data_IF_167443817061
#
_entry.id   IF_167443817061
#
_cell.length_a   1.000
_cell.length_b   1.000
_cell.length_c   1.000
_cell.angle_alpha   90.00
_cell.angle_beta   90.00
_cell.angle_gamma   90.00
#
_symmetry.space_group_name_H-M   'P 1'
#
loop_
_entity.id
_entity.type
_entity.pdbx_description
1 polymer ?
#
# COMPACT_ATOMS: atom_id res chain seq x y z
N UNK A 1 28.39 -39.39 1.54
CA UNK A 1 29.05 -38.21 1.58
C UNK A 1 30.26 -39.14 1.51
N UNK A 2 31.69 -38.58 0.50
CA UNK A 2 32.42 -39.23 0.59
C UNK A 2 33.47 -38.48 1.02
N UNK A 3 34.26 -38.94 2.01
CA UNK A 3 35.56 -38.33 2.97
C UNK A 3 36.48 -39.02 2.30
N UNK A 4 37.94 -38.26 2.43
CA UNK A 4 39.32 -38.33 2.19
C UNK A 4 40.02 -38.67 3.32
N UNK A 5 41.14 -39.99 3.35
CA UNK A 5 42.14 -39.70 4.26
C UNK A 5 43.72 -39.32 4.17
N UNK A 6 44.50 -38.59 3.86
CA UNK A 6 45.51 -38.58 3.77
C UNK A 6 46.57 -40.03 4.35
N UNK A 7 47.27 -40.94 3.81
CA UNK A 7 47.94 -41.94 4.35
C UNK A 7 49.23 -41.86 4.01
N UNK A 8 49.90 -42.19 5.18
CA UNK A 8 51.65 -41.92 5.23
C UNK A 8 52.94 -43.56 4.49
N UNK A 9 52.87 -43.53 3.70
CA UNK A 9 53.42 -45.28 3.89
C UNK A 9 55.13 -45.00 2.71
N UNK A 10 55.65 -45.92 3.14
CA UNK A 10 57.34 -45.48 2.19
C UNK A 10 56.89 -46.60 1.42
N UNK A 11 56.23 -46.84 0.36
CA UNK A 11 55.71 -47.51 -0.63
C UNK A 11 54.68 -46.95 -1.40
N UNK A 12 54.80 -46.95 -2.68
CA UNK A 12 53.62 -46.54 -3.22
C UNK A 12 52.02 -47.32 -2.91
N UNK A 13 52.05 -48.44 -2.93
CA UNK A 13 50.97 -49.01 -2.24
C UNK A 13 50.70 -48.81 -1.66
N UNK A 14 49.12 -48.73 -1.21
CA UNK A 14 48.23 -48.10 -0.11
C UNK A 14 47.56 -49.29 0.76
N UNK A 15 47.64 -51.08 0.32
CA UNK A 15 47.22 -52.02 0.63
C UNK A 15 48.14 -52.08 1.63
N UNK A 16 49.34 -52.34 2.00
CA UNK A 16 50.44 -52.86 3.07
C UNK A 16 50.14 -51.91 3.76
N UNK A 17 51.68 -52.49 4.66
CA UNK A 17 51.89 -51.68 5.86
C UNK A 17 51.52 -50.16 5.60
N UNK A 18 50.88 -49.52 6.68
CA UNK A 18 51.16 -47.98 6.81
C UNK A 18 51.55 -47.16 7.69
N UNK A 19 52.40 -46.26 7.64
CA UNK A 19 53.05 -45.36 8.86
C UNK A 19 52.21 -44.39 9.64
N UNK A 20 51.13 -43.82 8.97
CA UNK A 20 49.98 -43.38 9.56
C UNK A 20 48.70 -43.41 8.82
N UNK A 21 47.77 -43.19 9.49
CA UNK A 21 46.19 -42.79 8.72
C UNK A 21 46.11 -41.27 9.42
N UNK A 22 45.69 -40.48 8.44
CA UNK A 22 44.68 -38.95 8.72
C UNK A 22 43.49 -39.49 9.47
N UNK A 23 42.95 -38.54 10.11
CA UNK A 23 41.15 -38.53 10.33
C UNK A 23 41.03 -38.19 8.85
N UNK A 24 39.48 -38.40 8.81
CA UNK A 24 38.71 -38.38 7.58
C UNK A 24 38.32 -36.54 7.56
N UNK A 25 39.30 -36.39 6.19
CA UNK A 25 38.48 -35.24 5.57
C UNK A 25 37.68 -35.09 4.72
N UNK A 26 36.88 -34.01 4.74
CA UNK A 26 36.07 -33.64 4.18
C UNK A 26 36.47 -32.28 2.96
N UNK A 27 36.55 -32.82 1.44
CA UNK A 27 36.85 -31.73 0.68
C UNK A 27 35.94 -31.09 0.16
N UNK A 28 35.43 -29.94 -0.09
CA UNK A 28 34.79 -29.01 -0.67
C UNK A 28 35.18 -27.89 -1.01
N UNK A 29 34.29 -27.02 -2.07
CA UNK A 29 34.59 -25.55 -2.19
C UNK A 29 33.57 -25.11 -2.03
N UNK A 30 33.34 -24.73 -1.08
CA UNK A 30 31.96 -23.99 -0.41
C UNK A 30 32.41 -22.94 0.76
N UNK A 31 32.63 -21.81 -0.04
CA UNK A 31 32.46 -20.75 1.18
C UNK A 31 31.69 -20.63 2.21
N UNK A 32 30.34 -21.42 2.35
CA UNK A 32 29.50 -21.47 3.35
C UNK A 32 29.63 -22.59 4.19
N UNK A 33 30.56 -23.45 3.79
CA UNK A 33 30.66 -25.09 5.03
C UNK A 33 30.69 -24.51 6.14
N UNK A 34 29.79 -25.24 6.91
CA UNK A 34 30.00 -24.98 8.56
C UNK A 34 29.10 -23.78 8.94
N UNK A 35 28.48 -23.08 7.74
CA UNK A 35 27.53 -21.88 7.95
C UNK A 35 26.15 -22.10 8.65
N UNK A 36 25.42 -21.95 9.37
CA UNK A 36 24.01 -22.07 9.39
C UNK A 36 23.39 -21.11 8.28
N UNK A 37 22.59 -21.86 7.41
CA UNK A 37 21.65 -21.17 6.39
C UNK A 37 21.27 -19.37 7.15
N UNK A 38 21.58 -18.72 6.38
CA UNK A 38 20.62 -17.02 7.13
C UNK A 38 19.80 -17.42 6.53
N UNK A 39 18.60 -17.03 7.56
CA UNK A 39 16.99 -16.65 6.99
C UNK A 39 17.47 -15.34 6.30
N UNK A 40 16.94 -15.56 4.80
CA UNK A 40 16.82 -14.53 4.00
C UNK A 40 15.55 -13.82 4.49
N UNK A 41 14.82 -14.00 5.86
CA UNK A 41 14.18 -12.99 6.62
C UNK A 41 14.82 -11.47 6.61
N UNK A 42 14.68 -10.62 6.26
CA UNK A 42 15.11 -9.03 6.33
C UNK A 42 15.01 -9.03 8.39
N UNK A 43 13.71 -9.45 8.65
CA UNK A 43 13.74 -9.60 10.36
C UNK A 43 13.84 -10.29 11.00
N UNK A 44 14.55 -11.57 10.62
CA UNK A 44 15.51 -12.25 11.70
C UNK A 44 17.04 -12.10 11.63
N UNK A 45 17.81 -11.93 12.50
CA UNK A 45 18.73 -11.95 12.42
C UNK A 45 19.48 -11.89 14.02
N UNK A 46 20.31 -13.00 14.30
CA UNK A 46 20.72 -13.08 15.07
C UNK A 46 22.17 -12.14 15.91
N UNK A 47 22.53 -11.48 15.17
CA UNK A 47 23.51 -10.27 15.92
C UNK A 47 23.22 -9.18 16.26
N UNK A 48 23.87 -8.71 17.36
CA UNK A 48 22.77 -7.16 17.89
C UNK A 48 22.58 -6.65 16.52
N UNK A 49 21.05 -6.16 16.79
CA UNK A 49 20.54 -5.98 16.06
C UNK A 49 20.82 -4.39 15.43
N UNK A 50 22.09 -4.08 14.28
CA UNK A 50 21.40 -3.14 13.47
C UNK A 50 20.15 -3.21 13.18
N UNK A 51 19.61 -2.20 13.76
CA UNK A 51 17.66 -2.27 13.94
C UNK A 51 17.49 -2.14 11.93
N UNK A 52 16.31 -3.80 12.30
CA UNK A 52 16.36 -4.02 10.67
C UNK A 52 14.86 -2.57 10.67
N UNK A 53 15.07 -1.85 9.92
CA UNK A 53 14.34 -0.98 9.65
C UNK A 53 13.00 -1.33 9.25
N UNK A 54 12.31 -1.02 10.57
CA UNK A 54 10.73 -1.70 10.52
C UNK A 54 9.91 -0.89 9.23
N UNK A 55 9.02 -1.67 8.22
CA UNK A 55 8.30 -0.87 7.46
C UNK A 55 7.18 -0.08 8.26
N UNK A 56 7.25 1.22 8.10
CA UNK A 56 6.62 2.04 8.68
C UNK A 56 5.25 3.27 7.60
N UNK A 57 4.16 3.40 7.96
CA UNK A 57 3.43 4.38 6.74
C UNK A 57 3.33 5.75 7.73
N UNK A 58 3.93 6.34 6.74
CA UNK A 58 3.69 7.72 7.07
C UNK A 58 2.68 8.53 6.49
N UNK A 59 2.11 8.75 5.11
CA UNK A 59 0.85 9.14 4.41
C UNK A 59 0.62 8.07 3.64
N UNK A 60 -0.92 8.34 3.02
CA UNK A 60 -1.89 7.84 2.20
C UNK A 60 -2.20 8.88 1.20
N UNK A 61 -1.97 8.90 0.12
CA UNK A 61 -2.41 9.52 -1.14
C UNK A 61 -2.91 8.78 -2.11
N UNK A 62 -4.28 9.12 -2.76
CA UNK A 62 -5.20 9.77 -1.92
C UNK A 62 -5.44 9.38 -0.60
N UNK A 63 -5.96 10.36 0.70
CA UNK A 63 -6.52 9.48 1.60
C UNK A 63 -7.57 9.09 1.75
N UNK A 64 -8.92 8.97 0.68
CA UNK A 64 -10.09 8.97 0.50
C UNK A 64 -10.30 8.43 -1.11
N UNK A 65 -11.28 7.45 -0.76
CA UNK A 65 -12.06 6.94 -2.31
C UNK A 65 -13.33 6.33 -1.95
N UNK A 66 -13.93 5.37 -3.06
CA UNK A 66 -15.33 5.18 -3.13
C UNK A 66 -15.69 3.83 -2.53
N UNK A 67 -16.60 3.61 -1.99
CA UNK A 67 -16.81 1.80 -1.52
C UNK A 67 -16.65 0.87 -2.64
N UNK A 68 -17.16 1.83 -3.68
CA UNK A 68 -16.69 0.17 -5.04
C UNK A 68 -14.90 -0.10 -5.08
N UNK A 69 -14.22 0.34 -4.71
CA UNK A 69 -12.83 0.22 -5.04
C UNK A 69 -12.64 0.28 -6.32
N UNK A 70 -11.14 -0.15 -6.26
CA UNK A 70 -10.29 -0.33 -7.65
C UNK A 70 -9.72 1.76 -7.78
N UNK A 71 -9.93 2.21 -6.94
CA UNK A 71 -8.76 3.58 -6.81
C UNK A 71 -7.16 3.45 -6.73
N UNK A 72 -6.36 4.02 -7.25
CA UNK A 72 -5.19 3.47 -7.25
C UNK A 72 -4.55 5.17 -6.26
N UNK A 73 -4.15 3.93 -5.01
CA UNK A 73 -3.51 5.04 -3.93
C UNK A 73 -2.00 4.97 -3.52
N UNK A 74 -1.40 5.20 -3.65
CA UNK A 74 0.18 5.48 -2.86
C UNK A 74 0.46 5.68 -1.60
N UNK A 75 1.21 4.55 -0.99
CA UNK A 75 1.29 4.51 0.46
C UNK A 75 3.35 5.10 1.02
N UNK A 76 3.30 6.26 1.32
CA UNK A 76 4.43 6.55 1.75
C UNK A 76 5.01 6.54 3.15
N UNK A 77 6.52 5.76 3.15
CA UNK A 77 6.80 5.50 4.65
C UNK A 77 8.09 5.30 4.14
N UNK A 78 9.02 4.41 4.88
CA UNK A 78 10.08 4.04 4.87
C UNK A 78 9.94 2.69 4.92
N UNK A 79 11.51 1.80 4.14
CA UNK A 79 11.64 0.58 4.57
C UNK A 79 10.59 -0.48 3.54
N UNK A 80 9.78 0.31 2.54
CA UNK A 80 9.25 -0.87 1.65
C UNK A 80 10.20 -1.72 1.44
N UNK A 81 9.63 -2.74 0.57
CA UNK A 81 10.83 -3.95 -0.20
C UNK A 81 9.29 -4.45 -0.89
N UNK A 82 10.25 -5.34 -2.24
CA UNK A 82 9.45 -6.24 -2.91
C UNK A 82 8.59 -6.99 -2.48
N UNK A 83 7.22 -7.50 -2.66
CA UNK A 83 6.29 -8.65 -1.59
C UNK A 83 5.42 -8.07 -0.53
N UNK A 84 5.93 -7.33 0.03
CA UNK A 84 5.47 -5.92 0.82
C UNK A 84 3.49 -6.02 0.64
N UNK A 85 2.82 -6.54 1.48
CA UNK A 85 1.66 -6.34 1.17
C UNK A 85 0.88 -5.73 2.05
N UNK A 86 0.09 -4.84 1.33
CA UNK A 86 -1.07 -3.41 2.40
C UNK A 86 -2.61 -4.29 3.06
N UNK A 87 -2.60 -3.67 4.32
CA UNK A 87 -4.19 -4.46 4.50
C UNK A 87 -5.17 -3.22 4.70
N UNK A 88 -6.01 -3.56 3.80
CA UNK A 88 -7.07 -2.18 4.43
C UNK A 88 -8.13 -2.79 5.60
N UNK A 89 -7.96 -2.49 6.69
CA UNK A 89 -8.62 -3.28 7.90
C UNK A 89 -8.49 -4.47 8.10
N UNK A 90 -9.01 -5.52 7.27
CA UNK A 90 -9.13 -7.19 6.94
C UNK A 90 -8.31 -7.27 6.21
N UNK A 91 -8.83 -6.40 4.74
CA UNK A 91 -8.54 -6.74 3.72
C UNK A 91 -7.35 -6.73 3.45
N UNK A 92 -6.58 -7.64 2.96
CA UNK A 92 -5.34 -7.84 2.06
C UNK A 92 -5.45 -7.52 0.97
N UNK A 93 -4.34 -6.41 0.18
CA UNK A 93 -4.56 -6.54 -0.82
C UNK A 93 -2.59 -6.71 -1.30
N UNK A 94 -2.53 -6.48 -2.44
CA UNK A 94 -1.58 -6.74 -3.20
C UNK A 94 -0.69 -5.49 -3.46
N UNK A 95 0.56 -5.00 -3.44
CA UNK A 95 0.97 -3.81 -3.50
C UNK A 95 2.20 -4.02 -4.30
N UNK A 96 2.32 -2.84 -5.30
CA UNK A 96 3.63 -2.99 -6.00
C UNK A 96 4.67 -1.76 -5.60
N UNK A 97 5.72 -2.66 -5.59
CA UNK A 97 6.82 -1.98 -5.11
C UNK A 97 7.06 -1.05 -5.76
N UNK A 98 7.80 0.28 -5.20
CA UNK A 98 8.29 1.58 -6.41
C UNK A 98 9.11 1.62 -6.01
N UNK A 99 9.70 2.48 -4.71
CA UNK A 99 10.91 2.75 -4.08
C UNK A 99 10.60 2.63 -2.40
N UNK A 100 12.28 2.32 -1.87
CA UNK A 100 11.86 1.93 -0.17
C UNK A 100 11.02 3.19 0.38
N UNK A 101 10.21 3.87 -0.15
CA UNK A 101 9.77 4.98 0.62
C UNK A 101 7.93 5.09 -0.02
N UNK A 102 7.99 4.13 -1.08
CA UNK A 102 6.91 4.47 -1.82
C UNK A 102 6.32 2.57 -2.65
N UNK A 103 4.77 2.58 -1.78
CA UNK A 103 4.40 1.31 -2.85
C UNK A 103 3.28 2.04 -3.69
N UNK A 104 2.53 1.31 -4.53
CA UNK A 104 1.44 1.26 -5.37
C UNK A 104 0.22 0.16 -4.52
N UNK A 105 -0.81 0.39 -4.45
CA UNK A 105 -2.08 -0.43 -4.19
C UNK A 105 -3.21 0.27 -4.79
N UNK A 106 -3.77 -0.49 -5.11
CA UNK A 106 -5.77 -0.73 -5.09
C UNK A 106 -6.63 -0.78 -4.50
N UNK A 107 -7.11 0.63 -4.12
CA UNK A 107 -8.49 0.10 -3.01
C UNK A 107 -9.12 -1.02 -2.98
N UNK A 108 -9.58 -1.73 -2.03
CA UNK A 108 -10.26 -2.91 -2.32
C UNK A 108 -12.08 -2.49 -2.19
N UNK A 109 -12.44 -3.21 -3.01
CA UNK A 109 -14.17 -3.29 -2.75
C UNK A 109 -14.46 -3.37 -0.88
N UNK A 110 -15.39 -2.07 -0.44
CA UNK A 110 -15.54 -2.33 0.99
C UNK A 110 -17.22 -1.55 0.71
N UNK A 111 -18.21 -2.04 1.69
CA UNK A 111 -19.96 -1.96 1.75
C UNK A 111 -19.94 -0.67 2.55
N UNK A 112 -18.80 -0.93 3.87
CA UNK A 112 -19.27 -0.52 4.81
C UNK A 112 -18.25 1.32 4.65
N UNK A 113 -19.16 2.33 4.71
CA UNK A 113 -18.26 3.49 4.37
C UNK A 113 -17.57 4.05 5.53
N UNK A 114 -16.97 4.91 5.53
CA UNK A 114 -16.29 5.21 6.82
C UNK A 114 -14.70 5.17 6.79
N UNK A 115 -13.82 5.55 7.80
CA UNK A 115 -12.27 5.14 8.00
C UNK A 115 -12.33 3.63 8.30
N UNK A 116 -11.51 3.38 7.97
CA UNK A 116 -10.42 2.31 7.89
C UNK A 116 -9.01 2.61 8.42
N UNK A 117 -8.40 1.48 8.90
CA UNK A 117 -7.05 1.26 9.14
C UNK A 117 -6.29 0.90 8.30
N UNK A 118 -5.42 1.18 7.78
CA UNK A 118 -4.28 0.91 6.66
C UNK A 118 -2.94 0.61 7.53
N UNK A 119 -2.15 -0.75 7.72
CA UNK A 119 -1.01 -1.74 7.97
C UNK A 119 -0.67 -2.48 7.02
N UNK A 120 0.79 -2.71 7.29
CA UNK A 120 1.45 -3.89 6.27
C UNK A 120 1.44 -5.15 6.72
N UNK A 121 1.55 -5.84 5.80
CA UNK A 121 1.82 -7.43 6.22
C UNK A 121 2.70 -7.93 5.37
N UNK A 122 3.93 -9.10 6.03
CA UNK A 122 4.93 -10.19 4.81
C UNK A 122 4.73 -11.13 5.74
N UNK A 123 4.64 -12.34 5.33
CA UNK A 123 5.03 -13.55 5.51
C UNK A 123 3.91 -13.97 6.71
N UNK A 124 3.18 -13.14 7.54
CA UNK A 124 1.75 -13.21 8.02
C UNK A 124 2.74 -12.16 9.52
N UNK A 125 3.62 -11.70 9.69
CA UNK A 125 4.06 -10.81 10.14
C UNK A 125 3.47 -9.42 9.61
N UNK A 126 2.21 -8.27 10.50
CA UNK A 126 1.64 -7.54 10.65
C UNK A 126 2.58 -6.30 10.99
N UNK A 127 2.39 -5.26 10.80
CA UNK A 127 3.48 -4.05 10.90
C UNK A 127 2.34 -2.74 11.07
N UNK A 128 2.95 -1.48 11.67
CA UNK A 128 2.11 -0.52 12.19
C UNK A 128 0.84 -0.48 12.77
N UNK A 129 0.67 -1.76 13.80
CA UNK A 129 -0.90 -1.89 14.31
C UNK A 129 -0.47 -0.96 15.64
N UNK A 130 0.99 0.19 16.07
CA UNK A 130 0.12 0.93 16.60
C UNK A 130 0.62 2.28 16.40
N UNK A 131 0.51 2.43 14.93
CA UNK A 131 0.76 3.55 14.42
C UNK A 131 0.21 3.53 12.52
N UNK A 132 -1.05 3.23 12.79
CA UNK A 132 -1.87 3.18 11.80
C UNK A 132 -1.77 3.62 10.49
N UNK A 133 -1.68 3.90 9.32
CA UNK A 133 -2.21 4.61 7.97
C UNK A 133 -4.02 4.72 8.49
N UNK A 134 -4.58 5.88 7.93
CA UNK A 134 -5.92 5.83 7.59
C UNK A 134 -6.29 6.17 6.36
N UNK A 135 -7.54 5.63 5.83
CA UNK A 135 -8.44 6.05 4.53
C UNK A 135 -9.70 5.82 4.68
N UNK A 136 -10.03 6.55 4.12
CA UNK A 136 -12.00 6.55 4.57
C UNK A 136 -12.84 6.27 2.90
N UNK A 137 -13.12 5.52 3.34
CA UNK A 137 -14.32 5.11 2.35
C UNK A 137 -15.26 5.58 2.52
N UNK A 138 -15.76 6.57 0.81
CA UNK A 138 -17.30 7.54 1.00
C UNK A 138 -18.37 6.51 0.18
N UNK A 139 -19.27 6.56 -0.13
CA UNK A 139 -20.04 5.61 -0.36
C UNK A 139 -21.46 6.80 -1.57
N UNK A 140 -21.35 6.53 -2.84
CA UNK A 140 -22.24 7.35 -3.57
C UNK A 140 -23.35 7.42 -3.44
N UNK A 141 -24.26 6.45 -2.65
CA UNK A 141 -25.70 5.85 -1.77
C UNK A 141 -25.47 6.37 -0.70
N UNK A 142 -24.82 7.54 0.11
CA UNK A 142 -25.11 7.74 1.25
C UNK A 142 -26.36 8.70 1.01
N UNK A 143 -27.43 8.51 1.89
CA UNK A 143 -29.03 9.82 1.98
C UNK A 143 -28.47 10.89 1.60
N UNK A 144 -27.52 11.52 2.60
CA UNK A 144 -26.84 13.06 2.11
C UNK A 144 -26.55 13.36 0.88
N UNK A 145 -25.71 12.36 0.44
CA UNK A 145 -25.12 12.58 -1.00
C UNK A 145 -26.61 12.72 -1.81
N UNK A 146 -27.06 11.76 -1.82
CA UNK A 146 -28.21 11.44 -2.72
C UNK A 146 -29.29 12.63 -2.74
N UNK A 147 -29.47 13.45 -1.28
CA UNK A 147 -30.52 14.09 -1.29
C UNK A 147 -29.87 15.11 -2.50
N UNK A 148 -28.35 15.88 -1.83
CA UNK A 148 -27.27 17.08 -2.67
C UNK A 148 -28.04 16.75 -4.31
N UNK A 149 -28.07 15.09 -4.95
CA UNK A 149 -28.20 15.58 -6.35
C UNK A 149 -29.65 15.37 -6.61
N UNK A 150 -30.84 15.20 -5.84
CA UNK A 150 -32.36 15.29 -6.01
C UNK A 150 -32.26 16.66 -5.97
N UNK A 151 -31.46 17.65 -5.22
CA UNK A 151 -31.66 19.35 -4.79
C UNK A 151 -30.77 19.43 -6.26
N UNK A 152 -30.02 19.15 -6.80
CA UNK A 152 -29.15 19.68 -7.79
C UNK A 152 -29.81 19.31 -9.03
N UNK A 153 -30.52 18.33 -9.03
CA UNK A 153 -31.46 17.62 -10.77
C UNK A 153 -32.61 18.60 -10.87
N UNK A 154 -33.03 19.41 -9.41
CA UNK A 154 -34.72 20.23 -9.39
C UNK A 154 -34.05 21.73 -9.99
N UNK A 155 -32.67 21.98 -9.80
CA UNK A 155 -32.34 23.51 -9.94
C UNK A 155 -31.16 23.72 -11.57
N UNK A 156 -31.19 22.51 -11.79
CA UNK A 156 -30.02 22.50 -12.89
C UNK A 156 -30.68 22.74 -14.54
N UNK A 157 -30.51 23.54 -15.39
CA UNK A 157 -30.90 23.58 -16.72
C UNK A 157 -30.93 22.48 -17.17
N UNK A 158 -31.93 22.25 -18.05
CA UNK A 158 -32.24 21.30 -18.98
C UNK A 158 -31.93 21.77 -20.48
N UNK A 159 -31.58 20.92 -20.99
CA UNK A 159 -31.17 20.90 -23.17
C UNK A 159 -32.20 19.91 -23.89
N UNK A 160 -31.95 20.67 -24.68
CA UNK A 160 -33.20 19.82 -25.73
C UNK A 160 -32.44 18.52 -25.98
N UNK A 161 -33.32 17.15 -25.55
CA UNK A 161 -32.84 15.71 -25.74
C UNK A 161 -31.98 15.13 -24.61
N UNK A 162 -32.06 15.66 -23.49
CA UNK A 162 -31.85 15.17 -22.10
C UNK A 162 -32.89 14.39 -21.69
N UNK A 163 -32.34 13.15 -21.37
CA UNK A 163 -33.09 12.14 -20.50
C UNK A 163 -33.81 12.21 -18.96
N UNK A 164 -35.08 12.02 -19.30
CA UNK A 164 -35.55 12.08 -18.01
C UNK A 164 -34.96 12.23 -16.99
N UNK A 165 -34.55 11.25 -16.22
CA UNK A 165 -33.41 11.30 -15.36
C UNK A 165 -31.75 11.70 -15.60
N UNK A 166 -31.29 13.07 -15.35
CA UNK A 166 -29.62 13.23 -15.47
C UNK A 166 -29.13 12.19 -14.99
N UNK A 167 -27.50 11.68 -15.57
CA UNK A 167 -26.46 11.24 -15.28
C UNK A 167 -25.82 12.40 -13.85
N UNK A 168 -25.68 11.13 -12.86
CA UNK A 168 -24.65 12.61 -11.90
C UNK A 168 -24.11 12.99 -11.85
N UNK A 169 -22.33 12.65 -13.25
CA UNK A 169 -21.72 13.36 -13.78
C UNK A 169 -22.08 14.81 -14.71
N UNK A 170 -23.27 14.41 -15.57
CA UNK A 170 -23.79 15.62 -16.34
C UNK A 170 -24.97 16.56 -15.44
N UNK A 171 -24.94 16.22 -14.32
CA UNK A 171 -25.36 16.96 -12.88
C UNK A 171 -24.12 18.06 -12.31
N UNK A 172 -23.13 17.20 -11.93
CA UNK A 172 -21.92 18.09 -11.24
C UNK A 172 -21.26 18.64 -12.84
N UNK A 173 -21.59 18.39 -13.81
CA UNK A 173 -20.73 19.35 -14.62
C UNK A 173 -21.46 20.78 -14.71
N UNK A 174 -22.49 20.30 -14.78
CA UNK A 174 -23.53 21.62 -15.08
C UNK A 174 -23.43 22.44 -13.87
N UNK A 175 -23.81 21.83 -12.83
CA UNK A 175 -23.86 22.62 -11.65
C UNK A 175 -22.19 23.02 -11.68
N UNK A 176 -21.34 22.94 -12.14
CA UNK A 176 -20.14 23.43 -11.93
C UNK A 176 -19.64 24.84 -12.72
N UNK A 177 -20.15 24.04 -14.22
CA UNK A 177 -20.22 25.76 -14.86
C UNK A 177 -21.15 26.23 -14.60
N UNK A 178 -22.20 26.25 -13.91
CA UNK A 178 -23.03 27.81 -13.39
C UNK A 178 -22.17 28.64 -11.90
N UNK A 179 -21.67 27.41 -11.44
CA UNK A 179 -20.89 28.42 -10.23
C UNK A 179 -20.13 28.77 -10.88
N UNK A 180 -18.62 28.71 -11.40
CA UNK A 180 -18.02 29.22 -12.46
C UNK A 180 -18.59 30.82 -13.25
N UNK A 181 -19.69 30.15 -13.43
CA UNK A 181 -20.62 31.86 -14.42
C UNK A 181 -20.74 32.45 -13.32
N UNK A 182 -21.20 32.52 -12.24
CA UNK A 182 -21.70 33.52 -11.07
C UNK A 182 -20.38 33.97 -10.75
N UNK A 183 -19.05 33.58 -10.62
CA UNK A 183 -17.80 33.94 -10.60
C UNK A 183 -17.31 34.97 -11.30
N UNK A 184 -17.89 34.83 -12.52
CA UNK A 184 -17.21 35.67 -13.75
C UNK A 184 -17.84 37.18 -14.24
N UNK A 185 -19.37 37.24 -13.44
CA UNK A 185 -20.50 38.03 -13.69
C UNK A 185 -19.42 39.52 -13.41
N UNK A 186 -20.41 40.67 -13.87
CA UNK A 186 -19.76 41.83 -12.91
C UNK A 186 -20.52 42.08 -11.71
N UNK A 187 -19.93 42.47 -10.74
CA UNK A 187 -20.84 42.61 -9.53
C UNK A 187 -21.87 43.42 -9.52
N UNK A 188 -22.11 44.08 -10.40
CA UNK A 188 -23.77 45.06 -10.84
C UNK A 188 -24.93 43.75 -10.93
N UNK A 189 -24.46 42.54 -11.50
CA UNK A 189 -25.73 41.68 -12.34
C UNK A 189 -25.65 40.38 -10.67
N UNK A 190 -24.92 40.85 -9.51
CA UNK A 190 -24.93 40.20 -9.13
C UNK A 190 -26.06 40.54 -8.02
N UNK A 191 -27.21 40.79 -8.14
CA UNK A 191 -28.39 41.03 -7.64
C UNK A 191 -28.95 39.71 -6.52
N UNK A 192 -28.36 40.17 -5.43
CA UNK A 192 -29.19 39.59 -4.23
C UNK A 192 -28.45 38.45 -3.48
N UNK A 193 -27.23 37.83 -4.15
CA UNK A 193 -27.04 36.60 -3.71
C UNK A 193 -25.26 36.65 -2.51
N UNK A 194 -25.77 36.47 -1.66
CA UNK A 194 -24.83 36.61 -0.56
C UNK A 194 -23.30 35.27 -1.11
N UNK A 195 -22.22 36.31 -0.84
CA UNK A 195 -20.88 35.48 -1.03
C UNK A 195 -21.36 34.26 -0.10
N UNK A 196 -20.69 32.95 -1.15
CA UNK A 196 -20.92 31.90 -0.39
C UNK A 196 -19.94 31.64 1.08
N UNK A 197 -20.56 31.17 2.42
CA UNK A 197 -19.59 31.76 3.39
C UNK A 197 -18.89 30.27 3.45
N UNK A 198 -17.57 30.50 3.44
CA UNK A 198 -16.24 29.31 3.89
C UNK A 198 -17.26 29.41 4.90
N UNK A 199 -16.79 27.48 5.29
CA UNK A 199 -17.46 26.91 7.03
C UNK A 199 -15.93 27.52 8.19
N UNK A 200 -16.69 28.24 8.71
CA UNK A 200 -15.90 28.92 9.67
C UNK A 200 -14.98 27.58 10.87
N UNK A 201 -13.58 28.25 10.54
CA UNK A 201 -12.78 27.65 11.03
C UNK A 201 -12.98 27.47 12.56
N UNK A 202 -13.39 26.67 13.39
CA UNK A 202 -13.53 26.65 14.79
C UNK A 202 -11.97 25.97 15.49
N UNK A 203 -11.55 27.13 16.10
CA UNK A 203 -10.05 26.46 16.75
C UNK A 203 -10.41 25.77 17.66
#
# INVERSE_FOLDING_TARGET
>A
MRRFQVVISTQISVEGPLLAVSDNMFVHNNSKHGRRAKRLDPSDGLYPPLPVATPCIKAISPSEGWTSGGSTVIIIGDNFFDGLQVVFGTMLVWSEFITPHAIRVQTPPRHIPGVVEVTLSYKSKQFCKGAPGRFVYVSLNEPTIDYGFQRLQKLIPRHPGDPEKLPKEIILKRAADLAEALYSMPRSNQLGLSAPRSPGMNN
#
